data_IF_633593247940
#
_entry.id   IF_633593247940
#
_cell.length_a   1.000
_cell.length_b   1.000
_cell.length_c   1.000
_cell.angle_alpha   90.00
_cell.angle_beta   90.00
_cell.angle_gamma   90.00
#
_symmetry.space_group_name_H-M   'P 1'
#
loop_
_entity.id
_entity.type
_entity.pdbx_description
1 polymer ?
#
# COMPACT_ATOMS: atom_id res chain seq x y z
N UNK A 1 -8.20 -23.43 13.82
CA UNK A 1 -7.99 -22.13 15.31
C UNK A 1 -7.21 -21.30 15.05
N UNK A 2 -7.34 -20.28 14.61
CA UNK A 2 -6.27 -19.39 14.15
C UNK A 2 -4.85 -18.56 14.39
N UNK A 3 -4.15 -19.12 13.95
CA UNK A 3 -2.85 -18.43 13.96
C UNK A 3 -2.70 -16.89 13.18
N UNK A 4 -2.99 -15.80 14.36
CA UNK A 4 -3.14 -14.64 13.44
C UNK A 4 -1.14 -14.14 13.43
N UNK A 5 -1.20 -14.25 12.01
CA UNK A 5 -0.03 -14.31 11.84
C UNK A 5 0.90 -12.74 11.84
N UNK A 6 1.06 -12.23 12.84
CA UNK A 6 2.08 -10.95 12.89
C UNK A 6 2.24 -10.29 11.80
N UNK A 7 1.95 -9.17 11.49
CA UNK A 7 1.71 -8.20 10.06
C UNK A 7 3.47 -7.32 10.94
N UNK A 8 4.17 -7.45 9.73
CA UNK A 8 5.37 -6.42 9.67
C UNK A 8 5.00 -5.60 9.97
N UNK A 9 5.08 -4.76 11.19
CA UNK A 9 4.19 -2.96 12.04
C UNK A 9 5.50 -2.02 11.16
N UNK A 10 5.61 -2.20 9.90
CA UNK A 10 5.90 -0.95 8.71
C UNK A 10 4.78 -0.82 8.74
N UNK A 11 3.65 0.55 9.38
CA UNK A 11 3.31 1.68 8.39
C UNK A 11 3.82 1.94 7.74
N UNK A 12 2.64 2.08 6.43
CA UNK A 12 3.03 2.50 4.80
C UNK A 12 3.30 4.02 4.93
N UNK A 13 4.92 3.89 4.84
CA UNK A 13 5.84 5.45 4.79
C UNK A 13 5.28 5.73 3.05
N UNK A 14 4.29 6.71 2.84
CA UNK A 14 3.90 7.47 1.60
C UNK A 14 5.33 7.86 1.20
N UNK A 15 6.22 8.57 1.90
CA UNK A 15 7.59 8.94 1.14
C UNK A 15 8.01 8.30 0.64
N UNK A 16 8.01 6.61 1.05
CA UNK A 16 9.05 5.48 0.25
C UNK A 16 7.98 4.79 -0.58
N UNK A 17 6.82 4.97 -1.06
CA UNK A 17 5.95 4.89 -2.22
C UNK A 17 6.46 5.57 -3.44
N UNK A 18 6.16 4.40 -4.62
CA UNK A 18 6.91 4.80 -6.00
C UNK A 18 5.33 5.32 -6.56
N UNK A 19 4.44 5.37 -6.02
CA UNK A 19 3.08 5.79 -6.78
C UNK A 19 2.84 7.24 -5.88
N UNK A 20 3.32 7.65 -5.15
CA UNK A 20 3.38 9.15 -4.45
C UNK A 20 4.08 9.89 -5.23
N UNK A 21 3.42 10.67 -5.94
CA UNK A 21 3.35 12.00 -6.39
C UNK A 21 3.34 13.58 -5.96
N UNK A 22 4.25 14.78 -6.22
CA UNK A 22 3.79 15.80 -5.64
C UNK A 22 2.81 16.53 -7.05
N UNK A 23 1.38 17.06 -6.66
CA UNK A 23 0.47 17.90 -7.59
C UNK A 23 1.07 19.07 -7.93
N UNK A 24 1.22 20.03 -7.48
CA UNK A 24 2.21 21.28 -7.05
C UNK A 24 0.58 22.09 -6.91
N UNK A 25 -0.37 21.53 -6.58
CA UNK A 25 -1.67 22.18 -6.10
C UNK A 25 -1.41 22.58 -4.73
N UNK A 26 -1.72 23.82 -4.53
CA UNK A 26 -1.66 24.39 -3.03
C UNK A 26 -3.07 23.95 -2.08
N UNK A 27 -4.17 23.38 -2.62
CA UNK A 27 -5.22 23.03 -1.79
C UNK A 27 -4.37 21.31 -1.14
N UNK A 28 -4.02 20.54 -2.68
CA UNK A 28 -3.91 19.20 -2.21
C UNK A 28 -3.08 18.90 -3.02
N UNK A 29 -1.60 19.26 -1.98
CA UNK A 29 -0.12 18.90 -2.53
C UNK A 29 0.38 17.67 -2.82
N UNK A 30 -0.06 16.30 -2.42
CA UNK A 30 -0.17 15.50 -2.31
C UNK A 30 -1.14 13.96 -3.33
N UNK A 31 -0.58 13.60 -4.01
CA UNK A 31 -1.82 12.66 -5.03
C UNK A 31 -0.67 11.22 -4.75
N UNK A 32 -1.97 10.30 -5.35
CA UNK A 32 -1.46 9.05 -5.27
C UNK A 32 -1.96 8.23 -6.99
N UNK A 33 -0.74 7.93 -7.28
CA UNK A 33 -1.25 7.24 -8.72
C UNK A 33 -1.52 6.01 -8.89
N UNK A 34 -1.62 4.65 -7.87
CA UNK A 34 -2.62 3.20 -7.84
C UNK A 34 -4.22 3.73 -7.93
N UNK A 35 -4.59 4.95 -6.94
CA UNK A 35 -5.63 5.23 -6.59
C UNK A 35 -6.59 6.56 -7.48
N UNK A 36 -5.56 7.44 -7.94
CA UNK A 36 -5.96 8.40 -9.04
C UNK A 36 -6.73 9.63 -8.37
N UNK A 37 -6.16 9.33 -7.31
CA UNK A 37 -6.95 10.55 -6.04
C UNK A 37 -5.68 11.52 -5.63
N UNK A 38 -6.12 12.63 -5.30
CA UNK A 38 -5.14 14.09 -4.94
C UNK A 38 -5.59 14.67 -3.66
N UNK A 39 -5.07 14.64 -2.87
CA UNK A 39 -5.67 15.55 -1.13
C UNK A 39 -4.41 16.67 -0.48
N UNK A 40 -4.67 16.99 0.02
CA UNK A 40 -4.33 17.81 0.89
C UNK A 40 -3.61 17.00 2.24
N UNK A 41 -3.99 15.74 2.57
CA UNK A 41 -2.80 14.79 3.27
C UNK A 41 -2.39 13.65 2.76
N UNK A 42 -1.58 13.26 3.65
CA UNK A 42 -0.75 11.61 3.35
C UNK A 42 -1.74 10.82 2.24
N UNK A 43 -1.58 10.36 1.53
CA UNK A 43 -2.60 9.17 0.65
C UNK A 43 -3.17 8.27 1.32
N UNK A 44 -1.96 7.98 2.21
CA UNK A 44 -2.37 6.49 3.20
C UNK A 44 -3.33 6.82 4.44
N UNK A 45 -3.17 7.88 4.41
CA UNK A 45 -3.97 8.76 5.20
C UNK A 45 -5.52 8.80 5.54
N UNK A 46 -6.11 9.58 4.40
CA UNK A 46 -7.00 9.26 3.63
C UNK A 46 -7.44 7.76 2.92
N UNK A 47 -6.98 7.14 2.87
CA UNK A 47 -7.61 5.80 2.35
C UNK A 47 -8.22 5.20 3.62
N UNK A 48 -7.01 4.99 5.08
CA UNK A 48 -7.32 4.55 6.49
C UNK A 48 -8.55 5.24 6.86
N UNK A 49 -9.34 6.54 6.06
CA UNK A 49 -10.09 7.42 6.81
C UNK A 49 -11.41 6.77 5.93
N UNK A 50 -11.23 6.74 4.98
CA UNK A 50 -11.89 6.29 3.68
C UNK A 50 -12.13 5.03 3.69
N UNK A 51 -11.56 3.94 3.89
CA UNK A 51 -11.36 2.83 3.85
C UNK A 51 -11.47 1.70 5.20
N UNK A 52 -10.92 2.22 6.37
CA UNK A 52 -10.84 1.63 7.26
C UNK A 52 -10.04 0.83 7.51
N UNK A 53 -8.75 0.84 6.59
CA UNK A 53 -7.92 0.12 6.69
C UNK A 53 -6.24 0.37 6.46
N UNK A 54 -5.46 -0.05 6.30
CA UNK A 54 -4.05 0.46 5.83
C UNK A 54 -3.92 0.28 4.39
N UNK A 55 -2.76 0.97 3.74
CA UNK A 55 -2.57 2.11 1.88
C UNK A 55 -2.82 0.58 1.54
N UNK A 56 -3.63 -0.52 1.29
CA UNK A 56 -2.90 -1.99 0.17
C UNK A 56 -2.38 -1.51 -0.67
N UNK A 57 -2.49 -0.56 -1.41
CA UNK A 57 -1.75 0.24 -2.90
C UNK A 57 0.00 0.83 -2.59
N UNK A 58 0.57 0.58 -1.49
CA UNK A 58 2.02 1.21 -1.11
C UNK A 58 2.65 0.21 -1.93
N UNK A 59 3.40 0.75 -2.68
CA UNK A 59 4.54 0.23 -3.25
C UNK A 59 5.68 0.66 -2.72
N UNK A 60 6.62 0.11 -2.15
CA UNK A 60 8.04 0.70 -1.74
C UNK A 60 8.99 0.63 -3.24
N UNK A 61 9.42 2.09 -3.00
CA UNK A 61 10.51 2.52 -4.04
C UNK A 61 11.43 1.13 -3.70
N UNK A 62 12.29 0.59 -4.91
CA UNK A 62 13.46 -0.26 -4.59
C UNK A 62 14.53 0.23 -4.18
N UNK A 63 14.81 0.80 -3.02
CA UNK A 63 16.26 1.02 -2.23
C UNK A 63 16.95 -0.14 -2.41
N UNK A 64 18.32 -0.41 -2.73
CA UNK A 64 19.01 -1.17 -3.02
C UNK A 64 18.59 -2.81 -1.90
N UNK A 65 18.58 -3.72 -1.91
CA UNK A 65 17.58 -4.44 -1.02
C UNK A 65 18.42 -4.51 0.46
N UNK A 66 18.18 -4.52 1.08
CA UNK A 66 18.83 -5.21 2.38
C UNK A 66 16.95 -6.25 2.62
N UNK A 67 16.84 -6.98 2.20
CA UNK A 67 15.79 -8.09 1.76
C UNK A 67 14.25 -7.44 2.30
N UNK A 68 13.42 -7.54 1.58
CA UNK A 68 12.12 -7.56 1.68
C UNK A 68 11.78 -7.57 0.32
N UNK A 69 11.90 -9.27 -0.11
CA UNK A 69 11.20 -9.88 -1.18
C UNK A 69 9.61 -10.07 -0.55
N UNK A 70 9.03 -9.50 -1.57
CA UNK A 70 7.20 -9.51 -1.50
C UNK A 70 6.74 -10.05 -3.36
N UNK A 71 6.48 -11.94 -3.30
CA UNK A 71 6.06 -12.19 -4.31
C UNK A 71 5.31 -13.15 -4.08
N UNK A 72 4.01 -12.86 -3.84
CA UNK A 72 3.19 -13.33 -2.77
C UNK A 72 1.15 -13.04 -4.18
N UNK A 73 1.44 -13.49 -4.93
CA UNK A 73 -0.05 -13.90 -5.51
C UNK A 73 -0.52 -15.25 -5.11
N UNK A 74 -1.57 -14.94 -5.20
CA UNK A 74 -2.22 -16.64 -4.13
C UNK A 74 -2.47 -16.79 -5.72
N UNK A 75 -1.62 -18.29 -6.18
CA UNK A 75 -2.35 -19.62 -7.10
C UNK A 75 -3.52 -20.45 -6.41
N UNK A 76 -4.39 -19.75 -6.02
CA UNK A 76 -5.11 -20.93 -5.67
C UNK A 76 -5.47 -22.35 -6.89
N UNK A 77 -4.92 -23.55 -6.34
CA UNK A 77 -5.47 -24.35 -6.59
C UNK A 77 -6.76 -24.66 -6.27
N UNK A 78 -8.24 -25.11 -7.48
CA UNK A 78 -9.14 -25.58 -6.90
C UNK A 78 -9.10 -27.39 -6.44
N UNK A 79 -9.74 -27.47 -5.47
CA UNK A 79 -9.78 -28.74 -5.38
C UNK A 79 -11.15 -29.57 -6.06
N UNK A 80 -10.27 -30.96 -7.08
CA UNK A 80 -11.85 -31.27 -7.82
C UNK A 80 -11.94 -33.15 -7.28
N UNK A 81 -12.71 -33.08 -5.90
CA UNK A 81 -13.46 -34.42 -5.43
C UNK A 81 -14.09 -34.71 -7.12
N UNK A 82 -13.64 -36.00 -7.32
CA UNK A 82 -14.72 -37.55 -7.73
C UNK A 82 -14.42 -38.97 -7.19
#
# INVERSE_FOLDING_TARGET
>A
MTARPIQPESAPNCNHCRSFFVTHDSRRPYGCRTFGFHSARLPCDEVRLSSGRECDAFEAKPVRPARAGQRDAPRQPGDGTH
#
